data_IF_332143491262
#
_entry.id   IF_332143491262
#
_cell.length_a   1.000
_cell.length_b   1.000
_cell.length_c   1.000
_cell.angle_alpha   90.00
_cell.angle_beta   90.00
_cell.angle_gamma   90.00
#
_symmetry.space_group_name_H-M   'P 1'
#
loop_
_entity.id
_entity.type
_entity.pdbx_description
1 polymer ?
#
# COMPACT_ATOMS: atom_id res chain seq x y z
N UNK A 1 47.87 80.84 6.27
CA UNK A 1 46.44 80.70 7.30
C UNK A 1 45.22 80.19 7.10
N UNK A 2 44.90 79.59 7.23
CA UNK A 2 43.21 78.92 6.63
C UNK A 2 43.09 78.50 5.28
N UNK A 3 42.95 77.43 5.73
CA UNK A 3 41.90 76.29 4.45
C UNK A 3 40.48 75.04 5.17
N UNK A 4 39.60 75.42 4.58
CA UNK A 4 38.46 75.49 4.89
C UNK A 4 37.79 73.84 4.46
N UNK A 5 37.64 73.16 4.99
CA UNK A 5 36.25 72.69 5.42
C UNK A 5 36.01 71.30 4.36
N UNK A 6 35.04 70.67 4.38
CA UNK A 6 33.89 69.77 4.37
C UNK A 6 34.90 68.01 4.01
N UNK A 7 34.56 66.85 4.51
CA UNK A 7 33.67 66.47 5.38
C UNK A 7 33.19 65.59 4.01
N UNK A 8 33.39 64.04 4.10
CA UNK A 8 32.81 63.10 3.24
C UNK A 8 33.27 61.96 3.69
N UNK A 9 32.92 61.00 4.37
CA UNK A 9 32.61 59.54 5.47
C UNK A 9 31.96 58.63 4.36
N UNK A 10 32.35 57.87 4.18
CA UNK A 10 33.52 56.48 4.27
C UNK A 10 33.40 55.31 3.36
N UNK A 11 34.38 54.71 2.99
CA UNK A 11 34.62 54.15 1.39
C UNK A 11 34.28 52.28 2.51
N UNK A 12 33.13 52.24 2.28
CA UNK A 12 32.65 50.50 2.80
C UNK A 12 31.39 49.98 2.01
N UNK A 13 32.14 49.70 0.91
CA UNK A 13 31.40 48.41 0.21
C UNK A 13 31.80 48.01 -1.11
N UNK A 14 32.59 46.75 -0.81
CA UNK A 14 33.08 45.65 -1.55
C UNK A 14 33.42 44.01 -1.09
N UNK A 15 33.06 43.87 0.05
CA UNK A 15 33.50 42.37 0.39
C UNK A 15 32.41 41.47 0.58
N UNK A 16 31.26 41.12 0.22
CA UNK A 16 30.64 40.10 0.37
C UNK A 16 29.79 39.39 -0.74
N UNK A 17 30.84 38.52 -1.47
CA UNK A 17 30.78 37.45 -2.25
C UNK A 17 30.98 36.45 -2.28
N UNK A 18 30.26 35.58 -1.58
CA UNK A 18 30.83 33.85 -0.86
C UNK A 18 30.53 33.55 0.28
N UNK A 19 29.21 33.41 0.21
CA UNK A 19 28.83 32.51 1.01
C UNK A 19 27.47 31.81 1.13
N UNK A 20 27.83 30.07 1.18
CA UNK A 20 26.54 29.46 1.39
C UNK A 20 25.63 29.37 0.55
N UNK A 21 25.70 27.94 -0.21
CA UNK A 21 24.64 27.52 -1.14
C UNK A 21 23.97 26.37 0.17
N UNK A 22 22.59 27.02 0.63
CA UNK A 22 22.72 26.50 1.45
C UNK A 22 21.24 25.40 1.03
N UNK A 23 21.05 24.18 1.26
CA UNK A 23 20.15 23.35 0.88
C UNK A 23 18.68 23.40 1.89
N UNK A 24 18.52 24.55 2.91
CA UNK A 24 17.61 24.86 3.62
C UNK A 24 16.56 26.01 2.43
N UNK A 25 15.56 25.33 2.59
CA UNK A 25 14.35 26.26 1.30
C UNK A 25 13.97 27.65 1.78
N UNK A 26 14.30 27.88 3.09
CA UNK A 26 14.74 29.81 3.11
C UNK A 26 15.39 30.65 2.54
N UNK A 27 16.42 29.70 1.85
CA UNK A 27 17.30 30.44 1.35
C UNK A 27 17.25 30.65 0.10
N UNK A 28 16.23 30.11 -0.38
CA UNK A 28 15.94 30.79 -1.96
C UNK A 28 14.95 31.98 -1.81
N UNK A 29 15.85 32.97 -2.06
CA UNK A 29 15.29 34.51 -1.30
C UNK A 29 14.43 34.82 -2.78
N UNK A 30 13.57 35.92 -2.29
CA UNK A 30 11.99 36.04 -2.73
C UNK A 30 11.86 36.02 -3.96
N UNK A 31 12.84 36.39 -4.86
CA UNK A 31 12.59 36.20 -6.39
C UNK A 31 12.30 34.58 -6.95
N UNK A 32 13.38 33.99 -6.03
CA UNK A 32 13.20 32.38 -6.75
C UNK A 32 11.30 31.95 -6.44
N UNK A 33 10.60 32.41 -5.21
CA UNK A 33 9.74 31.66 -4.64
C UNK A 33 8.76 32.63 -5.52
N UNK A 34 8.60 33.91 -6.42
CA UNK A 34 7.58 34.70 -6.97
C UNK A 34 7.86 33.64 -8.29
N UNK A 35 9.42 34.02 -8.78
CA UNK A 35 9.29 33.04 -10.36
C UNK A 35 8.59 31.21 -9.76
N UNK A 36 8.76 30.84 -9.09
CA UNK A 36 7.98 29.60 -8.57
C UNK A 36 7.02 29.26 -8.58
N UNK A 37 6.27 30.52 -8.08
CA UNK A 37 4.72 30.95 -8.13
C UNK A 37 4.17 31.20 -9.10
N UNK A 38 4.83 31.94 -10.20
CA UNK A 38 4.15 32.65 -11.16
C UNK A 38 4.06 31.58 -12.42
N UNK A 39 5.15 30.94 -12.42
CA UNK A 39 5.64 29.58 -13.51
C UNK A 39 4.50 28.45 -13.39
N UNK A 40 3.75 28.21 -12.59
CA UNK A 40 2.76 27.15 -12.41
C UNK A 40 3.22 26.09 -11.99
N UNK A 41 4.41 26.09 -11.14
CA UNK A 41 5.28 25.01 -10.32
C UNK A 41 4.44 24.43 -9.37
N UNK A 42 3.67 25.04 -8.62
CA UNK A 42 2.47 24.99 -7.35
C UNK A 42 1.01 24.12 -8.22
N UNK A 43 0.90 24.38 -8.84
CA UNK A 43 -0.33 24.10 -9.70
C UNK A 43 0.05 22.47 -10.22
N UNK A 44 1.51 22.60 -11.01
CA UNK A 44 1.76 21.10 -11.57
C UNK A 44 2.63 19.83 -9.77
N UNK A 45 2.26 20.68 -8.71
CA UNK A 45 2.67 19.40 -7.92
C UNK A 45 1.41 18.98 -7.14
N UNK A 46 0.53 20.11 -6.98
CA UNK A 46 -0.84 19.75 -6.54
C UNK A 46 -1.79 18.77 -7.95
N UNK A 47 -1.52 18.83 -8.94
CA UNK A 47 -1.60 18.19 -10.23
C UNK A 47 -1.32 16.51 -9.78
N UNK A 48 -0.06 16.63 -9.80
CA UNK A 48 0.89 15.51 -9.84
C UNK A 48 0.03 14.36 -8.00
N UNK A 49 0.36 15.60 -7.04
CA UNK A 49 -0.32 14.84 -5.61
C UNK A 49 -1.75 14.25 -5.80
N UNK A 50 -2.33 15.29 -6.52
CA UNK A 50 -4.01 14.54 -6.57
C UNK A 50 -4.23 13.42 -7.12
N UNK A 51 -3.23 13.20 -8.33
CA UNK A 51 -2.90 12.29 -9.75
C UNK A 51 -2.42 10.89 -9.06
N UNK A 52 -1.55 11.14 -7.99
CA UNK A 52 -1.10 10.08 -7.19
C UNK A 52 -2.21 9.91 -5.62
N UNK A 53 -3.20 10.79 -5.66
CA UNK A 53 -4.24 10.10 -4.38
C UNK A 53 -5.14 9.34 -5.32
N UNK A 54 -5.69 9.64 -6.45
CA UNK A 54 -6.31 9.04 -6.87
C UNK A 54 -6.38 7.93 -7.54
N UNK A 55 -5.05 7.41 -7.98
CA UNK A 55 -4.48 6.09 -8.43
C UNK A 55 -4.20 5.48 -7.19
N UNK A 56 -3.68 5.69 -6.08
CA UNK A 56 -3.82 5.33 -4.54
C UNK A 56 -5.39 4.86 -4.26
N UNK A 57 -6.38 5.43 -4.63
CA UNK A 57 -7.46 5.08 -4.17
C UNK A 57 -8.38 4.45 -5.11
N UNK A 58 -7.86 4.10 -6.11
CA UNK A 58 -8.28 3.35 -7.45
C UNK A 58 -7.85 1.60 -6.96
N UNK A 59 -6.47 1.91 -6.58
CA UNK A 59 -6.05 0.76 -6.11
C UNK A 59 -6.21 -0.09 -4.64
N UNK A 60 -6.50 1.11 -4.09
CA UNK A 60 -7.21 0.45 -2.80
C UNK A 60 -8.87 -0.10 -2.95
N UNK A 61 -9.51 0.52 -4.22
CA UNK A 61 -10.85 0.07 -4.28
C UNK A 61 -10.53 -1.37 -5.01
N UNK A 62 -9.67 -1.88 -5.83
CA UNK A 62 -9.15 -3.15 -6.42
C UNK A 62 -9.19 -3.70 -5.46
N UNK A 63 -8.07 -3.85 -4.86
CA UNK A 63 -7.74 -4.37 -3.48
C UNK A 63 -8.91 -4.72 -2.58
N UNK A 64 -9.65 -4.16 -2.32
CA UNK A 64 -10.89 -4.31 -1.38
C UNK A 64 -11.91 -5.04 -1.82
N UNK A 65 -11.77 -4.78 -3.39
CA UNK A 65 -12.46 -5.55 -3.87
C UNK A 65 -12.33 -7.50 -4.24
N UNK A 66 -11.38 -7.22 -4.46
CA UNK A 66 -10.38 -8.45 -4.44
C UNK A 66 -10.35 -9.48 -3.18
N UNK A 67 -10.06 -8.68 -2.24
CA UNK A 67 -10.73 -9.37 -0.90
C UNK A 67 -11.52 -9.89 -0.04
N UNK A 68 -12.52 -8.76 -0.68
CA UNK A 68 -13.87 -9.64 -0.71
C UNK A 68 -14.54 -10.92 -1.28
N UNK A 69 -14.03 -10.77 -2.99
CA UNK A 69 -14.02 -11.67 -3.72
C UNK A 69 -13.40 -12.99 -3.06
N UNK A 70 -12.07 -13.14 -2.34
CA UNK A 70 -11.24 -13.90 -1.93
C UNK A 70 -12.45 -14.07 -0.78
N UNK A 71 -13.12 -13.83 0.12
CA UNK A 71 -13.71 -13.89 1.11
C UNK A 71 -14.68 -15.09 1.13
N UNK A 72 -15.09 -14.59 0.00
CA UNK A 72 -16.43 -15.43 -0.56
C UNK A 72 -16.04 -17.16 -1.22
N UNK A 73 -14.83 -16.68 -1.81
CA UNK A 73 -14.11 -18.47 -2.70
C UNK A 73 -14.27 -19.16 -0.68
N UNK A 74 -13.40 -18.26 -0.04
CA UNK A 74 -13.30 -19.27 1.22
C UNK A 74 -14.38 -19.83 1.72
N UNK A 75 -15.22 -18.79 1.57
CA UNK A 75 -16.48 -19.11 2.50
C UNK A 75 -17.48 -20.00 1.82
N UNK A 76 -17.32 -19.99 0.61
CA UNK A 76 -17.93 -21.31 -0.21
C UNK A 76 -17.41 -22.68 -0.40
N UNK A 77 -15.94 -22.97 -0.55
CA UNK A 77 -14.91 -24.11 -0.02
C UNK A 77 -15.16 -24.59 0.85
N UNK A 78 -15.37 -23.45 2.08
CA UNK A 78 -15.41 -24.31 3.48
C UNK A 78 -16.98 -24.99 3.87
N UNK A 79 -17.96 -24.32 2.74
CA UNK A 79 -19.32 -25.22 2.96
C UNK A 79 -18.97 -26.34 1.87
N UNK A 80 -18.54 -26.07 1.10
CA UNK A 80 -18.34 -27.69 0.25
C UNK A 80 -17.37 -28.79 1.13
N UNK A 81 -16.72 -27.68 1.54
CA UNK A 81 -15.37 -28.98 2.29
C UNK A 81 -16.34 -29.68 3.40
N UNK A 82 -17.63 -28.97 4.12
CA UNK A 82 -18.60 -29.60 5.14
C UNK A 82 -19.61 -30.84 4.09
N UNK A 83 -19.71 -30.45 3.33
CA UNK A 83 -20.94 -31.51 2.52
C UNK A 83 -20.15 -32.29 1.96
N UNK A 84 -18.69 -32.06 1.27
CA UNK A 84 -18.30 -33.16 0.81
C UNK A 84 -17.88 -34.66 2.30
N UNK A 85 -17.44 -33.77 3.24
CA UNK A 85 -17.49 -34.68 4.38
C UNK A 85 -18.34 -35.48 4.87
N UNK A 86 -19.87 -34.62 5.00
CA UNK A 86 -20.86 -35.05 5.44
C UNK A 86 -20.59 -36.40 4.59
N UNK A 87 -21.04 -36.30 3.05
CA UNK A 87 -21.08 -37.51 1.85
C UNK A 87 -20.34 -38.33 2.19
N UNK A 88 -18.93 -38.11 2.35
CA UNK A 88 -17.77 -39.10 2.70
C UNK A 88 -18.08 -39.84 3.84
N UNK A 89 -18.85 -39.58 5.20
CA UNK A 89 -18.90 -40.16 6.49
C UNK A 89 -20.47 -40.91 6.25
N UNK A 90 -21.50 -40.10 5.16
CA UNK A 90 -22.32 -41.07 4.84
C UNK A 90 -22.35 -42.41 3.72
N UNK A 91 -21.21 -42.71 2.87
CA UNK A 91 -20.92 -43.38 2.36
C UNK A 91 -20.06 -44.02 3.20
N UNK A 92 -19.61 -44.43 4.13
CA UNK A 92 -18.55 -45.28 4.80
C UNK A 92 -17.24 -44.80 5.18
N UNK A 93 -17.15 -43.58 4.74
CA UNK A 93 -15.34 -43.22 4.42
C UNK A 93 -14.86 -42.83 5.56
N UNK A 94 -13.58 -43.58 6.45
CA UNK A 94 -13.23 -43.18 7.14
C UNK A 94 -11.92 -42.36 7.09
N UNK A 95 -12.41 -41.17 7.29
CA UNK A 95 -10.60 -40.11 7.09
C UNK A 95 -9.68 -40.89 7.84
N UNK A 96 -8.27 -40.93 7.65
CA UNK A 96 -7.74 -40.96 8.52
C UNK A 96 -7.19 -40.16 9.32
N UNK A 97 -6.32 -39.80 10.62
CA UNK A 97 -5.86 -38.87 11.38
C UNK A 97 -5.49 -37.63 10.54
N UNK A 98 -4.99 -37.88 9.48
CA UNK A 98 -4.67 -36.61 8.75
C UNK A 98 -5.22 -35.86 8.17
N UNK A 99 -5.79 -36.69 7.67
CA UNK A 99 -6.94 -35.44 6.60
C UNK A 99 -8.14 -35.33 7.51
N UNK A 100 -8.61 -35.89 8.66
CA UNK A 100 -9.13 -35.23 9.54
C UNK A 100 -8.38 -33.56 10.16
N UNK A 101 -7.41 -33.73 10.71
CA UNK A 101 -6.40 -32.55 10.80
C UNK A 101 -6.53 -31.73 10.19
N UNK A 102 -6.51 -32.02 8.61
CA UNK A 102 -6.37 -30.96 7.48
C UNK A 102 -7.80 -30.58 7.32
N UNK A 103 -8.83 -31.11 7.11
CA UNK A 103 -10.10 -30.52 7.58
C UNK A 103 -10.05 -29.43 8.42
N UNK A 104 -9.97 -30.07 9.81
CA UNK A 104 -9.90 -29.32 11.40
C UNK A 104 -9.23 -27.64 11.29
N UNK A 105 -8.46 -28.16 10.68
CA UNK A 105 -7.25 -26.71 10.37
C UNK A 105 -7.60 -25.94 8.78
N UNK A 106 -8.38 -26.13 7.85
CA UNK A 106 -9.22 -25.38 6.55
C UNK A 106 -10.55 -25.04 7.77
N UNK A 107 -10.95 -25.36 8.05
CA UNK A 107 -12.22 -25.24 8.95
C UNK A 107 -11.72 -23.52 9.89
N UNK A 108 -10.80 -24.20 10.26
CA UNK A 108 -10.27 -23.13 11.50
C UNK A 108 -9.53 -21.90 10.80
N UNK A 109 -9.42 -21.52 9.61
CA UNK A 109 -8.42 -20.73 8.84
C UNK A 109 -8.64 -19.45 8.94
N UNK A 110 -8.37 -18.40 9.32
CA UNK A 110 -9.13 -17.14 9.58
C UNK A 110 -8.75 -17.03 8.29
N UNK A 111 -9.92 -15.62 7.83
CA UNK A 111 -10.10 -15.23 6.40
C UNK A 111 -9.93 -13.75 6.37
N UNK A 112 -9.32 -13.43 7.65
CA UNK A 112 -8.76 -11.78 7.75
C UNK A 112 -7.83 -11.74 6.52
N UNK A 113 -6.70 -12.18 6.87
CA UNK A 113 -5.46 -12.55 6.55
C UNK A 113 -5.63 -13.15 4.67
N UNK A 114 -4.72 -11.81 4.01
CA UNK A 114 -4.87 -12.05 2.38
C UNK A 114 -4.13 -13.30 1.94
N UNK A 115 -2.53 -13.80 2.52
CA UNK A 115 -1.86 -14.19 2.16
C UNK A 115 -2.47 -15.95 2.97
N UNK A 116 -2.71 -15.83 3.82
CA UNK A 116 -3.53 -17.21 4.41
C UNK A 116 -4.62 -17.58 4.07
N UNK A 117 -5.51 -16.50 3.04
CA UNK A 117 -6.79 -16.72 3.15
C UNK A 117 -6.63 -17.74 1.22
N UNK A 118 -5.20 -17.18 0.44
CA UNK A 118 -5.28 -17.45 -0.46
C UNK A 118 -4.49 -19.15 -0.52
N UNK A 119 -3.51 -19.29 0.17
CA UNK A 119 -2.93 -20.81 0.84
C UNK A 119 -4.36 -21.56 1.26
N UNK A 120 -5.39 -21.22 1.98
CA UNK A 120 -6.10 -22.16 2.89
C UNK A 120 -7.37 -22.03 1.40
N UNK A 121 -7.41 -21.45 0.64
CA UNK A 121 -8.53 -22.08 -0.44
C UNK A 121 -7.91 -22.90 -1.25
N UNK A 122 -6.42 -22.75 -1.63
CA UNK A 122 -5.69 -23.60 -2.46
C UNK A 122 -5.69 -24.99 -1.36
N UNK A 123 -5.76 -24.96 0.07
CA UNK A 123 -5.04 -26.41 0.30
C UNK A 123 -6.80 -27.29 0.67
N UNK A 124 -7.81 -26.07 0.57
CA UNK A 124 -9.03 -26.75 0.86
C UNK A 124 -9.50 -27.78 -0.61
N UNK A 125 -9.33 -26.92 -1.68
CA UNK A 125 -9.61 -27.29 -2.90
C UNK A 125 -9.00 -28.42 -3.05
N UNK A 126 -7.53 -29.02 -3.27
CA UNK A 126 -6.68 -30.13 -2.95
C UNK A 126 -7.33 -31.04 -2.15
N UNK A 127 -8.61 -30.91 -0.84
CA UNK A 127 -8.88 -31.61 0.32
C UNK A 127 -9.86 -32.16 -0.60
N UNK A 128 -10.60 -31.40 -0.92
CA UNK A 128 -12.40 -31.81 -1.69
C UNK A 128 -11.88 -32.54 -2.93
N UNK A 129 -10.97 -32.47 -3.63
CA UNK A 129 -10.72 -33.22 -4.37
C UNK A 129 -10.35 -34.88 -4.19
N UNK A 130 -9.30 -34.81 -3.01
CA UNK A 130 -9.07 -36.22 -2.24
C UNK A 130 -10.05 -36.85 -1.75
N UNK A 131 -10.69 -36.41 -1.40
CA UNK A 131 -12.56 -36.79 -0.89
C UNK A 131 -13.20 -37.26 -1.65
N UNK A 132 -13.21 -36.25 -2.89
CA UNK A 132 -14.14 -36.55 -4.11
C UNK A 132 -13.82 -38.13 -4.74
N UNK A 133 -12.42 -37.89 -4.80
CA UNK A 133 -12.06 -39.52 -5.15
C UNK A 133 -12.10 -40.35 -4.78
N UNK A 134 -12.13 -40.29 -2.97
CA UNK A 134 -12.14 -41.71 -2.06
C UNK A 134 -13.74 -42.03 -2.05
N UNK A 135 -14.54 -41.05 -2.21
CA UNK A 135 -16.44 -41.37 -2.32
C UNK A 135 -16.80 -41.66 -3.33
N UNK A 136 -16.17 -41.51 -4.62
CA UNK A 136 -16.59 -42.23 -5.99
C UNK A 136 -15.85 -43.60 -6.29
#
# INVERSE_FOLDING_TARGET
MKLIRRLTIPLAAATLAGCVTSEDPGDGGFFNGVAGASNGTYDGRVASRQAEVDSAQAENARLTAELARLRGEHSAIKSDLIAARAKAQAAGVRLNATQEGQVAAALRSDPARVESLSKAIADARRLTDSIARLAG
#
